data_IF_894520597922
#
_entry.id   IF_894520597922
#
_cell.length_a   1.000
_cell.length_b   1.000
_cell.length_c   1.000
_cell.angle_alpha   90.00
_cell.angle_beta   90.00
_cell.angle_gamma   90.00
#
_symmetry.space_group_name_H-M   'P 1'
#
loop_
_entity.id
_entity.type
_entity.pdbx_description
1 polymer ?
#
# COMPACT_ATOMS: atom_id res chain seq x y z
N UNK A 1 -11.91 19.67 8.54
CA UNK A 1 -10.17 19.87 8.57
C UNK A 1 -9.60 20.55 10.70
N UNK A 2 -10.44 21.82 10.93
CA UNK A 2 -10.06 22.25 12.20
C UNK A 2 -10.65 21.57 13.36
N UNK A 3 -12.03 20.95 13.40
CA UNK A 3 -12.14 20.12 14.56
C UNK A 3 -10.80 18.57 14.56
N UNK A 4 -10.21 18.08 13.64
CA UNK A 4 -9.27 16.98 13.47
C UNK A 4 -7.59 18.26 14.14
N UNK A 5 -7.35 19.54 13.42
CA UNK A 5 -6.48 20.09 14.22
C UNK A 5 -6.69 20.16 15.73
N UNK A 6 -7.97 20.78 16.06
CA UNK A 6 -8.50 21.09 17.31
C UNK A 6 -7.93 19.57 18.27
N UNK A 7 -8.53 18.82 17.86
CA UNK A 7 -8.19 17.42 18.90
C UNK A 7 -6.54 16.98 19.04
N UNK A 8 -5.97 16.98 17.57
CA UNK A 8 -4.71 16.40 17.53
C UNK A 8 -4.04 17.50 18.42
N UNK A 9 -3.92 18.76 18.43
CA UNK A 9 -3.70 19.78 19.61
C UNK A 9 -3.68 19.34 21.14
N UNK A 10 -4.42 18.43 21.55
CA UNK A 10 -4.89 17.71 22.80
C UNK A 10 -3.82 16.30 22.61
N UNK A 11 -3.79 16.07 21.72
CA UNK A 11 -3.05 14.33 21.87
C UNK A 11 -4.16 13.85 21.00
N UNK A 12 -5.56 13.98 21.07
CA UNK A 12 -6.35 12.86 20.43
C UNK A 12 -5.96 12.66 19.04
N UNK A 13 -5.91 11.68 18.28
CA UNK A 13 -6.25 10.95 16.79
C UNK A 13 -7.50 10.50 16.90
N UNK A 14 -8.61 11.17 15.86
CA UNK A 14 -10.07 10.72 15.61
C UNK A 14 -9.81 9.27 14.66
N UNK A 15 -10.39 8.41 15.32
CA UNK A 15 -10.19 6.72 14.40
C UNK A 15 -11.65 6.37 13.85
N UNK A 16 -12.02 7.47 14.12
CA UNK A 16 -14.04 6.70 14.09
C UNK A 16 -14.84 8.47 13.22
N UNK A 17 -13.91 8.86 12.10
CA UNK A 17 -14.36 9.71 11.35
C UNK A 17 -14.76 9.01 10.00
N UNK A 18 -16.30 8.92 9.65
CA UNK A 18 -16.79 8.91 8.40
C UNK A 18 -18.41 10.23 8.74
N UNK A 19 -18.68 10.08 7.25
CA UNK A 19 -19.62 11.11 6.97
C UNK A 19 -21.23 11.25 7.74
N UNK A 20 -21.21 9.68 8.35
CA UNK A 20 -22.55 9.52 9.25
C UNK A 20 -21.85 10.42 10.31
N UNK A 21 -20.45 10.71 11.07
CA UNK A 21 -20.49 11.33 12.25
C UNK A 21 -19.97 13.08 12.00
N UNK A 22 -20.57 13.32 11.04
CA UNK A 22 -20.09 14.95 10.48
C UNK A 22 -21.91 15.48 10.64
N UNK A 23 -22.08 15.99 11.77
CA UNK A 23 -23.39 16.89 11.61
C UNK A 23 -23.09 18.22 10.80
N UNK A 24 -24.19 18.66 10.05
CA UNK A 24 -23.84 19.59 9.41
C UNK A 24 -25.19 21.27 9.86
N UNK A 25 -24.70 21.89 10.88
CA UNK A 25 -26.03 22.78 11.22
C UNK A 25 -25.75 24.46 11.05
N UNK A 26 -26.30 24.67 10.32
CA UNK A 26 -26.35 26.46 10.43
C UNK A 26 -24.91 26.53 9.65
N UNK A 27 -24.30 25.93 8.80
CA UNK A 27 -23.24 26.25 7.84
C UNK A 27 -21.92 25.99 8.69
N UNK A 28 -22.30 25.28 9.83
CA UNK A 28 -21.33 24.88 10.98
C UNK A 28 -20.95 23.16 10.42
N UNK A 29 -19.97 22.53 10.29
CA UNK A 29 -19.79 21.11 10.11
C UNK A 29 -19.03 20.43 11.92
N UNK A 30 -19.98 19.82 12.24
CA UNK A 30 -19.70 19.44 13.92
C UNK A 30 -19.53 17.92 14.14
N UNK A 31 -18.20 17.93 14.65
CA UNK A 31 -17.94 16.16 14.63
C UNK A 31 -18.51 15.43 16.02
N UNK A 32 -19.10 14.28 15.97
CA UNK A 32 -19.78 13.53 16.96
C UNK A 32 -18.92 12.49 17.13
N UNK A 33 -19.58 11.37 17.82
CA UNK A 33 -18.96 10.30 18.35
C UNK A 33 -17.63 10.27 18.54
N UNK A 34 -16.99 11.25 19.04
CA UNK A 34 -15.45 11.00 19.63
C UNK A 34 -15.19 9.95 21.12
N UNK A 35 -16.50 9.77 21.39
CA UNK A 35 -16.56 8.77 22.60
C UNK A 35 -15.74 7.16 21.95
N UNK A 36 -15.64 6.85 20.88
CA UNK A 36 -15.23 5.76 20.27
C UNK A 36 -13.98 5.82 20.39
N UNK A 37 -13.27 6.91 19.47
CA UNK A 37 -12.00 7.72 19.72
C UNK A 37 -11.41 7.13 21.46
N UNK A 38 -12.21 8.23 22.28
CA UNK A 38 -11.70 8.11 23.46
C UNK A 38 -12.06 6.97 24.12
N UNK A 39 -12.69 6.20 24.13
CA UNK A 39 -13.23 4.57 24.81
C UNK A 39 -11.68 3.51 24.05
N UNK A 40 -11.24 3.63 22.99
CA UNK A 40 -10.08 3.20 22.01
C UNK A 40 -11.00 1.90 21.25
N UNK A 41 -11.66 2.30 20.89
CA UNK A 41 -12.99 1.13 20.55
C UNK A 41 -12.13 1.19 18.85
N UNK A 42 -12.46 -0.40 18.92
CA UNK A 42 -11.54 -0.76 17.22
C UNK A 42 -12.41 -0.47 16.31
N UNK A 43 -11.83 -0.10 15.02
CA UNK A 43 -12.13 0.20 13.63
C UNK A 43 -13.57 -1.40 13.43
N UNK A 44 -14.29 -1.48 12.22
CA UNK A 44 -14.89 -2.03 11.63
C UNK A 44 -13.88 -2.86 10.73
N UNK A 45 -13.80 -3.64 10.59
CA UNK A 45 -12.79 -4.78 10.05
C UNK A 45 -12.71 -4.13 8.65
N UNK A 46 -13.67 -4.27 8.22
CA UNK A 46 -13.46 -4.18 6.72
C UNK A 46 -13.17 -2.03 6.52
N UNK A 47 -13.44 -1.47 7.34
CA UNK A 47 -12.85 0.19 7.32
C UNK A 47 -11.03 -0.56 7.56
N UNK A 48 -10.54 -0.96 8.62
CA UNK A 48 -9.51 -1.56 9.10
C UNK A 48 -8.50 -2.18 8.05
N UNK A 49 -9.49 -3.14 7.31
CA UNK A 49 -8.66 -3.98 6.17
C UNK A 49 -8.29 -2.90 4.71
N UNK A 50 -9.08 -1.55 4.63
CA UNK A 50 -8.77 -0.44 3.84
C UNK A 50 -7.77 0.01 3.74
N UNK A 51 -7.63 1.00 5.46
CA UNK A 51 -6.89 1.63 5.95
C UNK A 51 -5.08 0.91 6.03
N UNK A 52 -5.21 -0.34 6.85
CA UNK A 52 -4.02 -0.54 7.16
C UNK A 52 -2.95 -0.46 6.28
N UNK A 53 -3.11 -0.30 5.07
CA UNK A 53 -2.37 -0.97 4.04
C UNK A 53 -1.71 1.03 3.68
N UNK A 54 -2.28 2.07 4.15
CA UNK A 54 -1.97 3.36 4.24
C UNK A 54 -1.43 3.85 5.70
N UNK A 55 -1.45 3.26 6.62
CA UNK A 55 -1.32 3.88 8.26
C UNK A 55 0.23 3.76 8.33
N UNK A 56 1.37 2.98 7.39
CA UNK A 56 2.44 2.92 7.14
C UNK A 56 2.98 4.31 7.46
N UNK A 57 2.14 5.26 6.59
CA UNK A 57 2.50 7.11 5.63
C UNK A 57 1.82 7.85 5.98
N UNK A 58 0.61 7.51 6.15
CA UNK A 58 -1.02 8.44 6.06
C UNK A 58 -1.28 7.89 8.16
N UNK A 59 -1.48 8.98 8.64
CA UNK A 59 -2.10 8.69 10.26
C UNK A 59 -3.75 8.37 9.49
N UNK A 60 -4.71 7.71 10.26
CA UNK A 60 -5.73 7.25 10.21
C UNK A 60 -6.63 8.27 10.43
N UNK A 61 -6.87 9.27 11.14
CA UNK A 61 -7.91 10.53 11.30
C UNK A 61 -7.59 11.01 9.76
N UNK A 62 -6.49 11.52 9.10
CA UNK A 62 -6.50 11.76 7.72
C UNK A 62 -7.05 10.52 6.46
N UNK A 63 -6.60 9.30 6.82
CA UNK A 63 -6.78 8.61 5.81
C UNK A 63 -8.29 8.55 5.81
N UNK A 64 -9.43 8.71 6.66
CA UNK A 64 -10.64 8.49 7.00
C UNK A 64 -10.88 10.25 6.55
N UNK A 65 -10.28 10.86 6.97
CA UNK A 65 -10.56 12.06 6.28
C UNK A 65 -10.80 12.51 4.72
N UNK A 66 -9.78 11.82 4.08
CA UNK A 66 -10.00 11.27 2.64
C UNK A 66 -11.25 10.56 2.27
N UNK A 67 -11.45 9.50 2.91
CA UNK A 67 -12.93 8.71 2.43
C UNK A 67 -13.65 9.49 2.61
N UNK A 68 -14.38 10.80 3.78
CA UNK A 68 -15.25 11.38 3.73
C UNK A 68 -15.30 12.32 2.41
N UNK A 69 -14.28 13.12 2.31
CA UNK A 69 -13.73 13.94 1.34
C UNK A 69 -14.46 13.57 -0.08
N UNK A 70 -13.80 12.00 -0.22
CA UNK A 70 -14.01 11.45 -1.46
C UNK A 70 -15.75 11.16 -1.59
N UNK A 71 -16.21 10.44 -1.11
CA UNK A 71 -17.69 10.17 -0.83
C UNK A 71 -18.41 11.42 -1.19
N UNK A 72 -18.37 12.72 -0.04
CA UNK A 72 -18.92 13.83 -0.61
C UNK A 72 -18.79 15.15 -2.28
N UNK A 73 -17.57 14.00 -2.59
CA UNK A 73 -17.39 14.54 -4.19
C UNK A 73 -17.93 13.99 -5.11
N UNK A 74 -18.06 12.41 -4.83
CA UNK A 74 -18.94 11.34 -5.47
C UNK A 74 -20.22 11.05 -5.42
N UNK A 75 -20.43 11.01 -4.10
CA UNK A 75 -21.78 10.44 -3.52
C UNK A 75 -22.12 9.13 -3.46
N UNK A 76 -20.40 8.43 -3.20
CA UNK A 76 -19.58 7.31 -3.43
C UNK A 76 -19.19 6.77 -2.02
N UNK A 77 -19.23 5.79 -1.69
CA UNK A 77 -18.15 5.14 -0.50
C UNK A 77 -16.79 4.59 -1.28
N UNK A 78 -15.72 4.77 -0.97
CA UNK A 78 -14.62 4.37 -1.40
C UNK A 78 -14.07 3.14 -0.94
N UNK A 79 -14.35 1.90 -2.08
CA UNK A 79 -14.28 0.84 -1.51
C UNK A 79 -12.84 0.17 -1.74
N UNK A 80 -11.91 0.47 -2.29
CA UNK A 80 -10.41 0.30 -2.55
C UNK A 80 -10.10 1.31 -1.07
N UNK A 81 -8.39 0.88 -1.41
CA UNK A 81 -7.42 1.35 -0.54
C UNK A 81 -7.27 2.77 -1.11
N UNK A 82 -7.57 2.87 -2.09
CA UNK A 82 -7.32 4.09 -3.21
C UNK A 82 -8.27 4.63 -4.08
N UNK A 83 -8.26 5.86 -4.19
CA UNK A 83 -9.16 6.08 -5.41
C UNK A 83 -8.20 5.87 -6.64
N UNK A 84 -9.27 5.45 -8.04
CA UNK A 84 -9.29 5.10 -8.92
C UNK A 84 -8.12 6.57 -9.35
N UNK A 85 -7.67 6.93 -10.58
CA UNK A 85 -6.86 8.26 -11.23
C UNK A 85 -7.70 8.65 -12.25
N UNK A 86 -8.58 7.61 -12.84
CA UNK A 86 -9.82 8.45 -13.67
C UNK A 86 -10.87 9.14 -13.46
N UNK A 87 -11.19 8.88 -12.01
CA UNK A 87 -12.25 9.41 -11.31
C UNK A 87 -11.83 10.82 -10.51
N UNK A 88 -10.55 10.81 -10.16
CA UNK A 88 -9.24 11.91 -9.44
C UNK A 88 -9.22 13.16 -10.80
N UNK A 89 -9.45 12.74 -12.16
CA UNK A 89 -8.91 13.63 -13.27
C UNK A 89 -10.01 13.76 -13.75
N UNK A 90 -11.45 13.63 -13.45
CA UNK A 90 -13.00 14.46 -13.53
C UNK A 90 -13.32 14.69 -12.24
N UNK A 91 -12.78 14.91 -11.00
CA UNK A 91 -12.96 15.27 -9.55
C UNK A 91 -12.38 17.28 -10.24
N UNK A 92 -13.05 18.15 -9.32
CA UNK A 92 -12.84 19.22 -9.06
C UNK A 92 -11.17 19.19 -8.65
N UNK A 93 -10.25 19.94 -9.98
CA UNK A 93 -9.16 20.04 -9.06
C UNK A 93 -8.33 20.42 -7.91
N UNK A 94 -8.94 21.16 -7.15
CA UNK A 94 -8.85 21.14 -5.78
C UNK A 94 -9.44 20.26 -4.28
N UNK A 95 -10.38 19.52 -4.76
CA UNK A 95 -10.91 18.17 -4.30
C UNK A 95 -9.66 17.34 -4.50
N UNK A 96 -9.33 17.22 -5.76
CA UNK A 96 -8.17 15.78 -6.36
C UNK A 96 -7.02 15.97 -5.82
N UNK A 97 -6.47 17.20 -5.80
CA UNK A 97 -5.35 17.73 -5.16
C UNK A 97 -5.17 16.95 -3.94
N UNK A 98 -6.18 17.36 -3.13
CA UNK A 98 -6.18 17.15 -1.39
C UNK A 98 -6.56 15.57 -1.38
N UNK A 99 -6.73 14.67 -2.40
CA UNK A 99 -7.10 13.36 -2.33
C UNK A 99 -6.02 12.88 -3.01
N UNK A 100 -5.22 13.37 -4.12
CA UNK A 100 -3.76 13.07 -4.58
C UNK A 100 -2.83 12.85 -2.73
N UNK A 101 -2.60 13.70 -2.04
CA UNK A 101 -1.89 14.30 -1.50
C UNK A 101 -2.20 13.04 -0.09
N UNK A 102 -3.35 12.80 0.02
CA UNK A 102 -3.65 12.19 1.35
C UNK A 102 -3.67 10.52 1.09
N UNK A 103 -3.93 10.08 -0.59
CA UNK A 103 -3.90 8.80 -0.63
C UNK A 103 -2.46 8.11 -1.68
N UNK A 104 -2.31 9.27 -2.39
CA UNK A 104 -1.16 8.67 -3.67
C UNK A 104 0.50 9.48 -3.29
N UNK A 105 0.85 9.80 -1.70
CA UNK A 105 1.74 10.29 -1.62
C UNK A 105 2.82 9.35 -1.80
N UNK A 106 2.47 8.14 -1.52
CA UNK A 106 3.23 7.11 -1.85
C UNK A 106 4.05 6.75 -3.46
N UNK A 107 2.87 7.04 -4.33
CA UNK A 107 3.11 6.17 -5.82
C UNK A 107 4.16 6.51 -6.01
N UNK A 108 4.66 8.20 -5.72
CA UNK A 108 5.79 8.46 -6.54
C UNK A 108 7.24 7.93 -5.86
N UNK A 109 7.34 7.45 -4.28
CA UNK A 109 8.24 6.91 -3.72
C UNK A 109 8.22 5.31 -4.15
N UNK A 110 7.14 4.40 -4.85
CA UNK A 110 7.18 3.21 -4.60
C UNK A 110 7.76 2.73 -6.62
N UNK A 111 7.90 4.04 -7.18
CA UNK A 111 9.22 4.49 -8.43
C UNK A 111 10.06 4.28 -8.92
N UNK A 112 10.22 5.47 -7.93
CA UNK A 112 11.25 5.82 -7.50
C UNK A 112 12.75 4.84 -6.75
N UNK A 113 11.93 3.88 -6.05
CA UNK A 113 12.88 2.57 -5.85
C UNK A 113 13.03 1.49 -7.02
N UNK A 114 12.21 2.08 -8.02
CA UNK A 114 12.15 0.52 -8.98
C UNK A 114 12.73 1.76 -9.99
N UNK A 115 14.16 1.96 -10.30
CA UNK A 115 15.31 1.91 -11.05
C UNK A 115 15.62 0.51 -10.92
N UNK A 116 15.78 0.07 -12.23
CA UNK A 116 16.83 -1.46 -13.02
C UNK A 116 17.96 -1.05 -13.14
N UNK A 117 18.82 -2.08 -11.75
CA UNK A 117 20.14 -1.84 -12.01
C UNK A 117 20.96 -2.24 -13.73
N UNK A 118 20.99 -1.42 -14.25
CA UNK A 118 22.35 -1.13 -15.80
C UNK A 118 23.44 -2.09 -14.96
N UNK A 119 23.46 -3.86 -15.52
CA UNK A 119 24.21 -4.13 -15.42
C UNK A 119 25.55 -3.84 -16.62
N UNK A 120 27.04 -3.21 -15.86
CA UNK A 120 28.33 -3.43 -16.17
C UNK A 120 29.20 -3.84 -15.54
N UNK A 121 29.74 -4.64 -16.09
CA UNK A 121 31.31 -5.32 -15.08
C UNK A 121 31.97 -5.79 -16.27
N UNK A 122 34.13 -5.91 -16.15
CA UNK A 122 34.02 -5.54 -14.80
C UNK A 122 35.90 -4.94 -14.84
N UNK A 123 36.08 -4.41 -13.48
CA UNK A 123 37.54 -4.59 -13.22
C UNK A 123 37.99 -4.31 -12.62
N UNK A 124 38.68 -5.36 -11.68
CA UNK A 124 39.70 -5.59 -10.41
C UNK A 124 40.08 -3.99 -9.41
N UNK A 125 40.38 -4.26 -8.48
CA UNK A 125 40.75 -5.52 -7.36
C UNK A 125 40.28 -4.76 -5.92
N UNK A 126 40.56 -5.52 -4.85
CA UNK A 126 40.18 -5.24 -3.27
C UNK A 126 40.83 -4.81 -2.34
N UNK A 127 39.95 -4.15 -1.28
CA UNK A 127 40.62 -3.87 -0.08
C UNK A 127 39.26 -3.98 0.83
N UNK A 128 39.50 -4.68 1.80
CA UNK A 128 38.21 -4.81 2.66
C UNK A 128 38.20 -3.98 3.95
N UNK A 129 37.09 -3.82 4.40
CA UNK A 129 36.53 -2.81 5.72
C UNK A 129 35.00 -3.26 5.45
N UNK A 130 34.83 -4.35 6.58
CA UNK A 130 33.61 -4.58 7.16
C UNK A 130 33.27 -3.49 8.43
N UNK A 131 31.88 -2.63 7.94
CA UNK A 131 32.01 -1.53 8.88
C UNK A 131 30.39 -1.52 8.38
N UNK A 132 29.54 -1.75 9.40
CA UNK A 132 27.82 -1.29 9.77
C UNK A 132 27.74 -0.74 9.00
N UNK A 133 26.64 -0.52 8.66
CA UNK A 133 25.67 0.18 7.47
C UNK A 133 24.28 -0.27 7.93
N UNK A 134 23.64 -0.63 8.79
CA UNK A 134 22.12 -1.31 9.29
C UNK A 134 22.11 -0.40 10.61
N UNK A 135 21.99 1.17 10.79
CA UNK A 135 21.47 2.15 11.46
C UNK A 135 21.83 3.35 11.46
N UNK A 136 20.92 3.85 10.13
CA UNK A 136 20.54 4.88 9.81
C UNK A 136 18.86 4.93 10.29
N UNK A 137 18.58 5.07 11.13
CA UNK A 137 16.95 5.85 11.34
C UNK A 137 16.72 6.78 10.35
N UNK A 138 16.56 6.59 9.37
CA UNK A 138 16.02 7.95 8.34
C UNK A 138 15.11 8.58 8.71
N UNK A 139 15.48 9.62 9.68
CA UNK A 139 14.81 10.67 10.40
C UNK A 139 14.25 11.58 9.24
N UNK A 140 12.91 11.41 9.63
CA UNK A 140 11.99 12.50 8.13
C UNK A 140 10.91 11.76 7.26
N UNK A 141 10.72 11.05 7.00
CA UNK A 141 9.85 10.73 5.64
C UNK A 141 9.10 11.59 6.65
N UNK A 142 8.41 12.13 4.80
CA UNK A 142 7.01 13.26 4.92
C UNK A 142 5.82 11.90 5.26
N UNK A 143 5.78 11.89 6.00
CA UNK A 143 4.42 11.48 6.61
C UNK A 143 3.04 12.50 6.22
N UNK A 144 1.99 12.15 5.57
CA UNK A 144 1.07 13.29 4.81
C UNK A 144 0.71 13.99 6.40
N UNK A 145 1.04 15.04 6.45
CA UNK A 145 0.40 16.24 7.67
C UNK A 145 -0.37 16.65 7.68
N UNK A 146 -1.50 17.47 9.03
CA UNK A 146 -2.66 17.54 8.94
C UNK A 146 -1.89 19.36 8.26
N UNK A 147 -1.25 19.56 9.07
CA UNK A 147 -0.39 21.02 8.37
C UNK A 147 -0.13 21.72 7.30
N UNK A 148 0.48 20.39 6.53
CA UNK A 148 0.68 20.72 5.02
C UNK A 148 -0.76 20.85 3.84
N UNK A 149 -1.89 20.05 4.74
CA UNK A 149 -3.06 19.67 4.41
C UNK A 149 -3.85 20.73 4.38
N UNK A 150 -4.03 21.58 5.59
CA UNK A 150 -4.38 22.87 5.57
C UNK A 150 -4.01 23.81 4.75
N UNK A 151 -3.20 23.95 3.99
CA UNK A 151 -2.71 24.94 3.29
C UNK A 151 -3.11 24.81 1.90
N UNK A 152 -3.84 23.60 1.76
CA UNK A 152 -4.49 23.55 0.60
C UNK A 152 -5.66 24.72 -0.21
N UNK A 153 -6.05 25.45 -0.94
CA UNK A 153 -7.25 26.17 -1.03
C UNK A 153 -8.35 25.67 -1.11
N UNK A 154 -8.28 24.44 -0.62
CA UNK A 154 -10.31 23.83 -0.14
C UNK A 154 -10.57 24.11 1.09
N UNK A 155 -9.09 24.16 1.89
CA UNK A 155 -9.71 25.07 3.32
C UNK A 155 -9.69 26.23 3.47
N UNK A 156 -8.93 27.26 2.12
CA UNK A 156 -8.72 28.92 3.00
C UNK A 156 -9.89 29.34 2.29
N UNK A 157 -11.58 28.76 2.07
CA UNK A 157 -12.48 29.62 1.56
C UNK A 157 -13.93 29.96 2.93
N UNK A 158 -13.59 29.85 3.79
CA UNK A 158 -14.71 29.63 4.99
C UNK A 158 -13.81 30.49 6.04
N UNK A 159 -14.71 31.78 6.16
CA UNK A 159 -14.96 32.74 7.53
C UNK A 159 -15.30 31.47 8.61
N UNK A 160 -14.11 30.65 9.24
CA UNK A 160 -14.53 29.80 10.39
C UNK A 160 -13.82 30.57 11.64
N UNK A 161 -14.39 30.46 12.84
CA UNK A 161 -13.56 30.94 14.08
C UNK A 161 -12.40 30.21 14.81
N UNK A 162 -11.29 31.02 14.93
CA UNK A 162 -9.90 30.53 16.00
C UNK A 162 -10.46 28.91 16.53
N UNK A 163 -9.46 28.24 16.43
CA UNK A 163 -9.37 26.91 16.77
C UNK A 163 -9.28 27.02 18.74
N UNK A 164 -8.95 28.13 19.35
CA UNK A 164 -8.77 28.72 20.48
C UNK A 164 -10.24 28.63 20.89
N UNK A 165 -10.99 29.12 20.11
CA UNK A 165 -12.21 29.24 20.42
C UNK A 165 -13.38 28.46 20.39
N UNK A 166 -12.92 27.21 19.48
CA UNK A 166 -13.85 25.89 19.58
C UNK A 166 -13.57 24.78 20.93
N UNK A 167 -12.83 25.10 22.12
CA UNK A 167 -12.68 24.54 23.00
C UNK A 167 -12.55 25.53 24.24
N UNK A 168 -12.49 26.82 24.04
CA UNK A 168 -12.69 27.62 25.21
C UNK A 168 -13.74 27.75 26.40
N UNK A 169 -13.03 27.37 27.53
CA UNK A 169 -13.91 26.41 28.55
C UNK A 169 -13.89 24.97 28.86
N UNK A 170 -13.29 24.57 28.08
CA UNK A 170 -12.84 23.11 28.43
C UNK A 170 -11.73 22.60 28.71
N UNK A 171 -11.47 22.14 30.09
CA UNK A 171 -10.08 21.60 30.64
C UNK A 171 -10.56 20.37 31.35
N UNK A 172 -9.45 19.49 30.77
CA UNK A 172 -9.36 18.13 31.18
C UNK A 172 -8.77 18.30 32.04
N UNK A 173 -8.83 17.23 33.68
CA UNK A 173 -8.18 17.26 34.57
C UNK A 173 -6.94 16.42 34.84
N UNK A 174 -5.84 16.32 35.69
CA UNK A 174 -4.66 15.38 35.60
C UNK A 174 -5.17 13.73 35.19
N UNK A 175 -6.11 13.31 35.89
CA UNK A 175 -6.66 11.95 36.14
C UNK A 175 -7.02 11.85 34.62
N UNK A 176 -7.54 12.46 33.91
CA UNK A 176 -8.61 12.41 32.30
C UNK A 176 -7.40 12.72 31.45
N UNK A 177 -6.37 13.61 31.76
CA UNK A 177 -5.24 13.45 30.66
C UNK A 177 -4.42 12.31 31.10
N UNK A 178 -4.33 11.11 31.63
CA UNK A 178 -3.45 10.21 32.26
C UNK A 178 -4.02 8.98 31.62
N UNK A 179 -5.75 8.96 31.70
CA UNK A 179 -6.09 7.75 30.91
C UNK A 179 -6.67 8.00 29.37
N UNK A 180 -6.97 9.25 28.77
CA UNK A 180 -6.56 10.08 27.58
C UNK A 180 -5.16 9.43 26.89
N UNK A 181 -4.00 9.45 27.18
CA UNK A 181 -2.64 9.32 27.04
C UNK A 181 -2.94 7.73 27.21
N UNK A 182 -3.06 6.75 28.19
CA UNK A 182 -2.79 5.57 28.05
C UNK A 182 -3.67 4.88 26.67
N UNK A 183 -4.83 5.83 26.37
CA UNK A 183 -5.86 5.09 25.59
C UNK A 183 -4.77 5.25 24.07
N UNK A 184 -4.69 6.39 24.08
CA UNK A 184 -3.80 6.72 22.67
C UNK A 184 -2.82 5.93 22.47
N UNK A 185 -1.69 5.39 23.69
CA UNK A 185 -0.93 4.69 23.38
C UNK A 185 -1.12 3.05 23.18
N UNK A 186 -1.97 2.47 23.42
CA UNK A 186 -2.95 1.68 23.40
C UNK A 186 -3.66 1.47 21.75
N UNK A 187 -4.00 2.42 21.59
CA UNK A 187 -4.54 2.35 19.75
C UNK A 187 -3.31 2.44 18.99
N UNK A 188 -2.37 3.24 19.71
CA UNK A 188 -1.07 3.12 18.32
C UNK A 188 -0.49 1.83 18.74
N UNK A 189 -0.27 1.16 19.55
CA UNK A 189 0.36 0.01 19.73
C UNK A 189 -0.57 -1.48 19.14
N UNK A 190 -2.34 -0.87 18.97
CA UNK A 190 -2.42 -2.27 17.96
C UNK A 190 -2.76 -1.43 16.88
N UNK A 191 -2.61 -0.35 16.45
CA UNK A 191 -2.35 -0.22 14.79
C UNK A 191 -0.64 -0.72 14.47
N UNK A 192 -0.07 -0.23 15.17
CA UNK A 192 1.40 -0.97 14.84
C UNK A 192 1.18 -2.43 14.74
N UNK A 193 0.63 -3.16 15.84
CA UNK A 193 0.21 -4.28 15.27
C UNK A 193 -0.27 -5.07 14.52
N UNK A 194 -1.42 -4.18 13.95
CA UNK A 194 -2.04 -4.30 12.78
C UNK A 194 -1.51 -4.56 11.35
N UNK A 195 -0.54 -2.98 11.41
CA UNK A 195 0.46 -2.80 10.05
C UNK A 195 1.58 -3.87 9.48
N UNK A 196 1.89 -4.24 11.32
CA UNK A 196 3.12 -5.42 11.27
C UNK A 196 2.56 -6.84 10.37
N UNK A 197 1.58 -7.37 11.09
CA UNK A 197 0.66 -8.30 11.02
C UNK A 197 0.30 -8.26 9.35
N UNK A 198 -0.28 -7.12 8.38
CA UNK A 198 -0.58 -6.66 7.36
C UNK A 198 0.81 -7.47 6.34
N UNK A 199 1.73 -6.39 6.57
CA UNK A 199 2.83 -6.57 6.04
C UNK A 199 3.43 -8.26 6.43
N UNK A 200 3.25 -8.91 6.73
CA UNK A 200 3.67 -10.34 7.46
C UNK A 200 3.07 -10.81 6.03
N UNK A 201 1.67 -10.60 6.47
CA UNK A 201 0.17 -11.64 5.43
C UNK A 201 1.04 -10.98 4.06
N UNK A 202 1.24 -10.32 3.62
CA UNK A 202 1.56 -9.61 2.28
C UNK A 202 3.24 -9.81 1.82
N UNK A 203 4.48 -10.40 2.65
CA UNK A 203 5.61 -11.22 2.54
C UNK A 203 5.02 -12.47 2.29
N UNK A 204 4.55 -12.83 3.10
CA UNK A 204 4.18 -14.51 2.60
C UNK A 204 3.41 -14.49 1.26
N UNK A 205 2.71 -13.98 0.81
CA UNK A 205 2.02 -13.94 -0.08
C UNK A 205 2.77 -13.46 -1.95
N UNK A 206 3.76 -13.13 -1.44
CA UNK A 206 4.61 -12.59 -2.41
C UNK A 206 5.97 -13.73 -2.60
N UNK A 207 5.94 -14.70 -1.33
CA UNK A 207 6.60 -15.99 -1.00
C UNK A 207 6.30 -16.90 -1.77
N UNK A 208 4.99 -17.19 -1.59
CA UNK A 208 4.04 -18.00 -2.06
C UNK A 208 3.84 -17.98 -3.94
N UNK A 209 4.25 -16.65 -4.44
CA UNK A 209 4.07 -16.66 -5.66
C UNK A 209 5.51 -16.70 -6.18
N UNK A 210 6.40 -16.79 -5.66
CA UNK A 210 7.49 -16.67 -6.53
C UNK A 210 7.83 -18.82 -5.96
N UNK A 211 7.62 -18.76 -5.30
CA UNK A 211 7.56 -20.33 -4.97
C UNK A 211 7.18 -21.08 -6.17
N UNK A 212 5.48 -20.86 -6.37
CA UNK A 212 4.46 -21.25 -7.66
C UNK A 212 5.40 -21.06 -8.92
N UNK A 213 6.38 -19.74 -8.50
CA UNK A 213 6.89 -19.55 -10.27
C UNK A 213 7.97 -20.03 -10.25
N UNK A 214 8.64 -20.57 -9.58
CA UNK A 214 9.79 -22.24 -9.64
C UNK A 214 9.16 -23.09 -9.84
N UNK A 215 8.28 -23.50 -9.56
CA UNK A 215 8.02 -25.04 -9.76
C UNK A 215 7.23 -25.01 -10.73
N UNK A 216 6.58 -23.73 -11.37
CA UNK A 216 5.96 -24.20 -13.10
C UNK A 216 7.22 -23.84 -13.83
N UNK A 217 8.61 -23.33 -13.55
CA UNK A 217 9.52 -23.03 -13.96
C UNK A 217 10.34 -24.60 -13.76
N UNK A 218 10.18 -25.49 -13.02
CA UNK A 218 11.02 -26.59 -13.07
C UNK A 218 9.99 -27.79 -14.02
N UNK A 219 8.36 -27.70 -13.67
CA UNK A 219 7.87 -28.37 -14.62
C UNK A 219 7.80 -28.21 -16.03
N UNK A 220 7.88 -26.88 -16.57
CA UNK A 220 8.48 -26.93 -17.90
C UNK A 220 9.74 -27.48 -18.25
N UNK A 221 10.96 -27.31 -17.46
CA UNK A 221 11.85 -27.57 -17.79
C UNK A 221 11.76 -29.30 -17.78
N UNK A 222 11.35 -30.17 -16.72
CA UNK A 222 11.03 -31.35 -16.87
C UNK A 222 10.47 -32.13 -17.90
N UNK A 223 9.18 -31.18 -19.02
CA UNK A 223 8.59 -31.41 -19.72
C UNK A 223 9.12 -31.18 -20.66
N UNK A 224 10.21 -30.52 -21.35
CA UNK A 224 11.20 -29.89 -22.38
C UNK A 224 12.25 -31.05 -22.15
N UNK A 225 12.76 -31.85 -21.61
CA UNK A 225 13.93 -32.90 -21.49
C UNK A 225 12.97 -33.98 -21.64
N UNK A 226 11.84 -34.17 -21.23
CA UNK A 226 11.15 -35.33 -21.49
C UNK A 226 11.11 -35.88 -23.13
N UNK A 227 10.60 -34.92 -23.76
CA UNK A 227 10.55 -34.01 -25.10
C UNK A 227 11.99 -34.90 -26.38
N UNK A 228 12.80 -33.81 -25.74
CA UNK A 228 14.24 -34.10 -25.94
C UNK A 228 14.78 -35.45 -26.16
N UNK A 229 14.56 -36.17 -25.37
CA UNK A 229 14.36 -37.61 -24.72
C UNK A 229 13.97 -38.43 -25.93
N UNK A 230 12.77 -38.31 -25.65
CA UNK A 230 11.89 -39.17 -26.78
C UNK A 230 12.18 -38.67 -28.31
N UNK A 231 12.73 -37.50 -28.64
CA UNK A 231 13.03 -37.17 -30.29
C UNK A 231 14.51 -37.91 -30.53
N UNK A 232 15.28 -38.02 -29.28
CA UNK A 232 16.29 -38.80 -28.95
C UNK A 232 16.38 -40.21 -29.42
N UNK A 233 15.48 -40.86 -28.86
CA UNK A 233 15.06 -42.66 -29.11
C UNK A 233 14.48 -42.84 -30.71
N UNK A 234 14.02 -41.57 -31.09
CA UNK A 234 12.90 -41.70 -32.46
C UNK A 234 14.01 -41.88 -33.59
N UNK A 235 15.16 -41.09 -33.05
CA UNK A 235 16.20 -40.77 -34.30
C UNK A 235 16.98 -42.34 -34.91
N UNK A 236 17.25 -42.92 -32.93
CA UNK A 236 17.90 -44.39 -32.85
C UNK A 236 17.03 -45.14 -33.58
N UNK A 237 15.97 -45.27 -33.49
CA UNK A 237 15.32 -46.26 -34.23
C UNK A 237 14.85 -46.68 -35.62
N UNK A 238 14.95 -45.16 -36.59
CA UNK A 238 14.99 -44.73 -38.16
C UNK A 238 16.19 -45.30 -38.64
N UNK A 239 17.49 -45.07 -37.89
CA UNK A 239 18.48 -45.57 -38.26
C UNK A 239 18.54 -47.17 -38.74
N UNK A 240 18.32 -47.98 -38.00
CA UNK A 240 18.42 -49.81 -38.04
C UNK A 240 17.66 -50.11 -38.74
N UNK A 241 16.32 -49.30 -39.22
CA UNK A 241 15.46 -50.09 -40.50
C UNK A 241 15.26 -49.18 -42.23
N UNK A 242 16.54 -48.84 -41.70
CA UNK A 242 17.24 -48.55 -43.31
C UNK A 242 18.38 -49.38 -43.36
N UNK A 243 18.80 -50.09 -43.19
CA UNK A 243 19.82 -51.07 -43.57
C UNK A 243 19.62 -52.26 -44.23
N UNK A 244 18.35 -52.93 -44.46
CA UNK A 244 17.84 -54.33 -45.06
C UNK A 244 17.06 -54.00 -46.32
N UNK A 245 17.48 -52.92 -47.33
CA UNK A 245 16.92 -52.78 -48.77
C UNK A 245 18.08 -52.89 -50.21
N UNK A 246 19.24 -52.76 -49.48
CA UNK A 246 20.09 -52.75 -50.86
C UNK A 246 21.01 -54.02 -51.31
N UNK A 247 20.69 -54.77 -51.56
CA UNK A 247 21.27 -56.07 -52.13
C UNK A 247 20.20 -56.96 -52.92
N UNK A 248 19.59 -56.89 -54.51
CA UNK A 248 19.18 -57.53 -54.75
C UNK A 248 18.51 -56.68 -56.52
N UNK A 249 19.67 -55.88 -57.13
CA UNK A 249 19.12 -55.83 -58.19
C UNK A 249 19.78 -55.59 -59.37
N UNK A 250 20.88 -56.50 -59.80
CA UNK A 250 21.71 -56.21 -60.85
C UNK A 250 22.02 -57.88 -61.85
N UNK A 251 21.26 -58.09 -62.36
CA UNK A 251 21.00 -58.82 -64.18
C UNK A 251 19.76 -59.16 -64.23
N UNK A 252 20.32 -58.70 -65.77
CA UNK A 252 19.65 -59.40 -67.05
C UNK A 252 20.64 -58.78 -67.87
N UNK A 253 20.85 -59.09 -69.25
CA UNK A 253 21.56 -58.93 -70.29
C UNK A 253 20.42 -58.47 -71.43
N UNK A 254 20.99 -57.23 -72.33
CA UNK A 254 20.44 -56.62 -73.59
C UNK A 254 20.85 -57.67 -74.70
N UNK A 255 20.33 -58.23 -75.65
CA UNK A 255 20.26 -58.56 -76.85
C UNK A 255 21.09 -57.84 -77.75
#
# INVERSE_FOLDING_TARGET
>A
MRALMALRSKGIICESLHSGNILIDNKSAKLTDLYNTLFGLDRPVRLRDLMTPLEAYVEPDLIQFGHVIYEMATGLELASPRPDSSILDTMDPMIADVLRYIFLLDSRRILSKRTPVSITAPSSQPSSSELNLWDEECEGDPKASLSRLSEFPLFHLADLPSIESLFAGFRLDSGMKGVIRMIIRANQARNDAHVTRYREKESERIERQRVDRRLKLKQLQHSSQKNIVMDADKSKVSTLRRSSYRASAAHRPAP
#
